data_IF_871592637810
#
_entry.id   IF_871592637810
#
_cell.length_a   1.000
_cell.length_b   1.000
_cell.length_c   1.000
_cell.angle_alpha   90.00
_cell.angle_beta   90.00
_cell.angle_gamma   90.00
#
_symmetry.space_group_name_H-M   'P 1'
#
loop_
_entity.id
_entity.type
_entity.pdbx_description
1 polymer ?
#
# COMPACT_ATOMS: atom_id res chain seq x y z
N UNK A 1 -6.28 15.16 3.23
CA UNK A 1 -5.33 14.49 1.93
C UNK A 1 -5.92 13.09 1.46
N UNK A 2 -7.22 12.94 1.62
CA UNK A 2 -8.05 11.64 1.42
C UNK A 2 -8.34 11.50 -0.29
N UNK A 3 -8.90 12.96 -1.17
CA UNK A 3 -9.19 12.59 -2.28
C UNK A 3 -7.82 11.37 -3.52
N UNK A 4 -7.02 11.79 -3.27
CA UNK A 4 -5.55 11.46 -4.10
C UNK A 4 -5.76 10.24 -4.26
N UNK A 5 -5.29 9.74 -3.49
CA UNK A 5 -5.29 7.97 -2.88
C UNK A 5 -6.08 7.30 -3.60
N UNK A 6 -7.38 7.63 -2.79
CA UNK A 6 -8.14 7.23 -3.54
C UNK A 6 -8.86 7.23 -5.10
N UNK A 7 -8.62 8.22 -5.48
CA UNK A 7 -8.80 8.70 -6.97
C UNK A 7 -7.92 7.58 -7.85
N UNK A 8 -6.55 7.64 -7.08
CA UNK A 8 -5.46 7.42 -8.17
C UNK A 8 -5.16 5.74 -8.24
N UNK A 9 -6.27 4.77 -7.23
CA UNK A 9 -6.36 3.66 -7.52
C UNK A 9 -7.19 3.17 -7.81
N UNK A 10 -8.59 3.93 -7.54
CA UNK A 10 -9.84 3.91 -8.70
C UNK A 10 -9.57 3.79 -10.23
N UNK A 11 -8.49 5.02 -10.04
CA UNK A 11 -8.51 5.47 -11.84
C UNK A 11 -6.79 3.69 -12.22
N UNK A 12 -6.67 3.83 -11.68
CA UNK A 12 -5.77 2.27 -11.57
C UNK A 12 -6.22 1.10 -12.16
N UNK A 13 -7.64 0.94 -11.48
CA UNK A 13 -8.67 -0.11 -11.89
C UNK A 13 -9.27 0.11 -13.28
N UNK A 14 -9.89 1.58 -13.20
CA UNK A 14 -10.07 1.94 -14.93
C UNK A 14 -9.30 1.92 -15.83
N UNK A 15 -7.99 1.50 -15.97
CA UNK A 15 -6.78 1.61 -16.66
C UNK A 15 -6.78 0.00 -17.01
N UNK A 16 -7.37 -0.66 -16.50
CA UNK A 16 -7.39 -2.18 -16.70
C UNK A 16 -5.72 -2.76 -15.84
N UNK A 17 -5.37 -2.08 -15.05
CA UNK A 17 -3.85 -2.55 -14.20
C UNK A 17 -4.28 -3.99 -13.40
N UNK A 18 -3.64 -5.06 -13.76
CA UNK A 18 -3.42 -6.34 -13.05
C UNK A 18 -3.32 -6.27 -11.37
N UNK A 19 -2.46 -5.07 -11.04
CA UNK A 19 -2.41 -4.76 -10.08
C UNK A 19 -2.01 -3.49 -9.71
N UNK A 20 -2.17 -3.05 -8.10
CA UNK A 20 -1.37 -1.65 -7.86
C UNK A 20 -0.59 -2.09 -6.30
N UNK A 21 0.41 -1.19 -5.99
CA UNK A 21 1.49 -1.19 -5.15
C UNK A 21 0.84 0.68 -4.34
N UNK A 22 0.89 0.59 -3.05
CA UNK A 22 0.41 1.35 -2.40
C UNK A 22 1.60 1.87 -1.04
N UNK A 23 1.78 3.38 -0.87
CA UNK A 23 2.83 3.80 -0.69
C UNK A 23 2.97 4.82 0.17
N UNK A 24 3.82 5.36 1.04
CA UNK A 24 4.44 4.80 2.53
C UNK A 24 3.23 4.42 3.13
N UNK A 25 3.03 2.91 3.46
CA UNK A 25 2.47 2.44 4.21
C UNK A 25 2.72 2.22 5.74
N UNK A 26 4.30 2.09 6.21
CA UNK A 26 4.46 2.86 7.45
C UNK A 26 6.10 3.43 7.03
N UNK A 27 6.64 3.97 8.42
CA UNK A 27 7.82 4.60 8.30
C UNK A 27 9.21 4.11 7.36
N UNK A 28 9.39 5.01 6.40
CA UNK A 28 10.57 4.47 5.03
C UNK A 28 11.82 5.54 5.24
N UNK A 29 13.01 4.72 5.59
CA UNK A 29 14.31 5.82 5.15
C UNK A 29 14.34 6.26 3.75
N UNK A 30 13.65 6.16 2.88
CA UNK A 30 13.53 6.28 1.91
C UNK A 30 12.62 7.91 1.68
N UNK A 31 11.74 7.93 2.55
CA UNK A 31 10.95 9.47 2.63
C UNK A 31 10.49 9.39 4.01
N UNK A 32 11.86 9.59 4.60
CA UNK A 32 11.93 10.03 6.15
C UNK A 32 10.89 10.58 6.46
N UNK A 33 10.67 12.39 6.15
CA UNK A 33 9.65 13.41 5.81
C UNK A 33 8.69 13.04 5.43
N UNK A 34 8.01 12.33 5.20
CA UNK A 34 6.72 11.56 4.96
C UNK A 34 6.00 11.05 5.74
N UNK A 35 4.67 11.46 6.04
CA UNK A 35 3.89 10.80 7.11
C UNK A 35 3.65 9.55 6.65
N UNK A 36 3.45 8.49 6.92
CA UNK A 36 2.81 6.99 6.93
C UNK A 36 1.64 7.41 6.34
N UNK A 37 0.91 6.40 5.59
CA UNK A 37 -0.40 6.24 5.44
C UNK A 37 -0.86 5.69 6.55
N UNK A 38 -0.26 4.78 7.32
CA UNK A 38 -0.83 3.99 8.01
C UNK A 38 -1.95 2.94 7.71
N UNK A 39 -2.34 1.68 8.50
CA UNK A 39 -3.16 0.52 8.38
C UNK A 39 -4.22 0.60 8.17
N UNK A 40 -4.99 1.50 9.36
CA UNK A 40 -6.33 1.88 9.24
C UNK A 40 -6.69 2.79 8.22
N UNK A 41 -5.88 3.43 7.46
CA UNK A 41 -6.05 4.33 6.13
C UNK A 41 -5.80 3.41 5.32
N UNK A 42 -4.72 3.01 5.15
CA UNK A 42 -4.47 1.54 4.30
C UNK A 42 -5.77 0.65 3.74
N UNK A 43 -6.32 -0.34 4.64
CA UNK A 43 -7.46 -0.66 4.68
C UNK A 43 -8.98 0.09 4.24
N UNK A 44 -9.47 1.33 4.23
CA UNK A 44 -10.20 1.48 4.22
C UNK A 44 -10.03 2.77 2.48
N UNK A 45 -8.84 2.56 2.19
CA UNK A 45 -8.62 3.23 1.11
C UNK A 45 -9.08 1.28 -0.17
N UNK A 46 -8.56 0.24 0.58
CA UNK A 46 -9.10 -1.21 -0.50
C UNK A 46 -10.20 -1.24 -0.28
N UNK A 47 -11.14 -0.80 0.04
CA UNK A 47 -12.56 -0.82 0.44
C UNK A 47 -13.12 -0.07 -0.73
N UNK A 48 -12.58 0.79 -1.50
CA UNK A 48 -13.00 1.44 -2.66
C UNK A 48 -12.18 0.80 -4.23
N UNK A 49 -11.55 -0.03 -3.84
CA UNK A 49 -10.84 -0.30 -4.95
C UNK A 49 -10.68 -1.87 -5.23
N UNK A 50 -10.82 -2.28 -6.44
CA UNK A 50 -11.76 -3.60 -6.93
C UNK A 50 -10.12 -4.64 -7.39
N UNK A 51 -8.75 -4.17 -7.47
CA UNK A 51 -8.19 -4.74 -7.85
C UNK A 51 -6.93 -5.33 -6.73
N UNK A 52 -6.17 -6.13 -6.72
CA UNK A 52 -5.24 -6.85 -6.07
C UNK A 52 -4.00 -5.45 -5.24
N UNK A 53 -4.35 -5.35 -4.10
CA UNK A 53 -3.20 -4.37 -4.22
C UNK A 53 -2.22 -4.60 -3.27
N UNK A 54 -1.09 -4.42 -3.23
CA UNK A 54 0.36 -4.88 -2.21
C UNK A 54 0.77 -3.50 -1.53
N UNK A 55 1.08 -3.45 -0.41
CA UNK A 55 1.47 -2.53 0.71
C UNK A 55 3.17 -2.60 0.38
N UNK A 56 3.56 -0.98 0.59
CA UNK A 56 5.07 -0.61 -0.18
C UNK A 56 5.08 0.44 1.07
N UNK A 57 6.43 0.75 1.48
CA UNK A 57 6.84 1.38 2.14
C UNK A 57 7.00 1.14 3.68
N UNK A 58 8.44 1.06 4.09
CA UNK A 58 8.51 0.41 5.12
C UNK A 58 8.09 -1.21 5.70
N UNK A 59 8.10 -1.67 4.79
CA UNK A 59 7.78 -3.26 4.82
C UNK A 59 8.59 -4.14 4.99
N UNK A 60 8.50 -5.06 5.74
CA UNK A 60 9.20 -6.68 5.41
C UNK A 60 8.38 -7.91 5.11
N UNK A 61 9.57 -8.86 4.55
CA UNK A 61 8.83 -9.91 4.49
C UNK A 61 6.95 -10.35 5.89
N UNK A 62 7.51 -10.69 6.48
CA UNK A 62 6.65 -10.95 7.44
C UNK A 62 5.41 -9.84 7.79
N UNK A 63 5.19 -8.49 7.08
CA UNK A 63 4.20 -8.03 7.04
C UNK A 63 3.07 -8.64 6.28
N UNK A 64 3.33 -9.50 5.71
CA UNK A 64 2.43 -10.08 4.86
C UNK A 64 1.10 -10.50 4.92
N UNK A 65 1.25 -11.07 6.15
CA UNK A 65 0.36 -11.51 6.96
C UNK A 65 -0.74 -10.36 7.71
N UNK A 66 -0.18 -8.57 7.82
CA UNK A 66 -0.47 -7.69 8.43
C UNK A 66 -1.75 -7.47 7.29
N UNK A 67 -1.06 -7.17 5.82
CA UNK A 67 -1.13 -6.71 4.98
C UNK A 67 -2.79 -7.27 4.36
N UNK A 68 -2.55 -8.69 4.03
CA UNK A 68 -3.78 -9.54 3.81
C UNK A 68 -4.81 -9.24 5.07
N UNK A 69 -4.50 -8.93 6.53
CA UNK A 69 -5.35 -8.49 7.02
C UNK A 69 -6.35 -7.24 7.01
N UNK A 70 -5.58 -6.54 6.65
CA UNK A 70 -5.74 -5.09 6.65
C UNK A 70 -6.61 -4.86 4.47
N UNK A 71 -6.71 -6.19 3.85
CA UNK A 71 -7.57 -6.36 2.96
C UNK A 71 -6.46 -6.43 1.67
N UNK A 72 -5.04 -6.24 1.79
CA UNK A 72 -4.29 -5.95 0.68
C UNK A 72 -4.09 -7.46 0.39
N UNK A 73 -3.11 -7.96 -0.71
CA UNK A 73 -2.75 -8.58 -1.15
C UNK A 73 -1.49 -9.71 -0.83
N UNK A 74 -0.73 -8.28 -0.25
CA UNK A 74 0.54 -8.81 0.27
C UNK A 74 1.44 -8.06 0.34
N UNK A 75 2.67 -7.57 0.44
CA UNK A 75 3.63 -6.37 0.72
C UNK A 75 4.55 -7.08 -0.55
N UNK A 76 5.21 -5.42 -0.74
CA UNK A 76 6.10 -5.15 -2.12
C UNK A 76 7.69 -4.49 -0.83
N UNK A 77 8.74 -5.63 -0.88
CA UNK A 77 9.50 -5.07 -0.31
C UNK A 77 10.77 -4.49 -1.13
N UNK A 78 11.97 -3.48 -0.35
CA UNK A 78 12.73 -2.64 -1.10
C UNK A 78 13.96 -2.82 -0.52
N UNK A 79 13.98 -2.35 0.82
CA UNK A 79 15.59 -1.97 1.95
C UNK A 79 15.82 -3.73 2.36
N UNK A 80 14.45 -3.97 3.16
CA UNK A 80 14.25 -5.09 3.55
C UNK A 80 14.75 -6.52 2.74
N UNK A 81 14.00 -6.50 1.68
CA UNK A 81 15.01 -7.78 0.69
C UNK A 81 16.32 -7.78 0.71
N UNK A 82 17.53 -7.06 0.86
CA UNK A 82 18.58 -6.82 1.03
C UNK A 82 19.03 -6.96 2.47
N UNK A 83 18.24 -6.74 3.50
CA UNK A 83 18.71 -7.62 4.80
C UNK A 83 19.07 -8.67 5.12
#
# INVERSE_FOLDING_TARGET
ALPIYADEAVAAAAVGCDFAVLSPVAATASHPQQAPLGWARFEALLETVSLPVYALGGMRFDDAARARHHGGRGVAVLRAAWD
#
